data_IF_010341916577
#
_entry.id   IF_010341916577
#
_cell.length_a   1.000
_cell.length_b   1.000
_cell.length_c   1.000
_cell.angle_alpha   90.00
_cell.angle_beta   90.00
_cell.angle_gamma   90.00
#
_symmetry.space_group_name_H-M   'P 1'
#
loop_
_entity.id
_entity.type
_entity.pdbx_description
1 polymer ?
2 non-polymer ?
3 water ?
#
# COMPACT_ATOMS: atom_id res chain seq x y z
N UNK A 1 17.66 -20.03 -9.11
CA UNK A 1 18.36 -19.76 -7.82
C UNK A 1 17.43 -19.09 -6.83
N UNK A 2 17.98 -18.64 -5.70
CA UNK A 2 17.22 -17.84 -4.75
C UNK A 2 16.71 -16.58 -5.42
N UNK A 3 15.65 -16.00 -4.88
CA UNK A 3 15.13 -14.74 -5.41
C UNK A 3 16.24 -13.69 -5.46
N UNK A 4 16.34 -12.99 -6.58
CA UNK A 4 17.37 -11.97 -6.72
C UNK A 4 17.11 -10.83 -5.76
N UNK A 5 15.83 -10.56 -5.50
CA UNK A 5 15.47 -9.51 -4.57
C UNK A 5 14.81 -10.09 -3.33
N UNK A 6 15.24 -9.59 -2.17
CA UNK A 6 14.63 -9.93 -0.88
C UNK A 6 14.16 -8.67 -0.18
N UNK A 7 12.99 -8.75 0.45
CA UNK A 7 12.48 -7.67 1.29
C UNK A 7 13.10 -7.82 2.67
N UNK A 8 13.79 -6.77 3.13
CA UNK A 8 14.47 -6.84 4.42
C UNK A 8 13.72 -6.07 5.47
N UNK A 9 13.15 -4.93 5.09
CA UNK A 9 12.54 -4.06 6.07
C UNK A 9 11.44 -3.22 5.47
N UNK A 10 10.42 -2.95 6.27
CA UNK A 10 9.37 -2.03 5.89
C UNK A 10 8.86 -1.29 7.11
N UNK A 11 8.75 0.02 6.99
CA UNK A 11 8.24 0.86 8.06
C UNK A 11 7.09 1.68 7.50
N UNK A 12 5.93 1.58 8.13
CA UNK A 12 4.82 2.44 7.78
C UNK A 12 5.01 3.80 8.44
N UNK A 13 5.21 4.82 7.62
CA UNK A 13 5.46 6.16 8.14
C UNK A 13 4.16 6.93 8.34
N UNK A 14 4.23 7.95 9.20
CA UNK A 14 3.12 8.89 9.39
C UNK A 14 1.78 8.18 9.51
N UNK A 15 1.68 7.37 10.55
CA UNK A 15 0.53 6.53 10.80
C UNK A 15 0.22 6.58 12.31
N UNK A 16 -1.03 6.81 12.71
CA UNK A 16 -2.16 7.13 11.82
C UNK A 16 -2.12 8.55 11.27
N UNK A 17 -3.10 8.89 10.43
CA UNK A 17 -2.96 9.99 9.47
C UNK A 17 -4.37 10.34 9.03
N UNK A 18 -4.52 11.46 8.33
CA UNK A 18 -5.79 11.78 7.70
C UNK A 18 -5.98 10.87 6.50
N UNK A 19 -7.23 10.54 6.19
CA UNK A 19 -7.53 9.75 5.00
C UNK A 19 -6.86 10.36 3.77
N UNK A 20 -6.80 11.69 3.72
CA UNK A 20 -6.25 12.38 2.54
C UNK A 20 -4.73 12.54 2.51
N UNK A 21 -4.05 12.13 3.58
CA UNK A 21 -2.58 12.15 3.62
C UNK A 21 -2.02 11.04 2.72
N UNK A 22 -0.84 11.24 2.14
CA UNK A 22 -0.20 10.19 1.35
C UNK A 22 0.10 8.97 2.22
N UNK A 23 0.08 7.80 1.61
CA UNK A 23 0.62 6.60 2.21
C UNK A 23 2.12 6.70 2.04
N UNK A 24 2.86 6.29 3.06
CA UNK A 24 4.32 6.40 3.03
C UNK A 24 4.95 5.17 3.67
N UNK A 25 5.81 4.49 2.91
CA UNK A 25 6.52 3.31 3.43
C UNK A 25 8.01 3.48 3.21
N UNK A 26 8.80 3.24 4.24
CA UNK A 26 10.26 3.20 4.09
C UNK A 26 10.65 1.74 3.92
N UNK A 27 11.23 1.42 2.77
CA UNK A 27 11.44 0.03 2.35
C UNK A 27 12.92 -0.23 2.18
N UNK A 28 13.39 -1.33 2.77
CA UNK A 28 14.76 -1.80 2.63
C UNK A 28 14.71 -3.16 1.96
N UNK A 29 15.46 -3.29 0.87
CA UNK A 29 15.50 -4.54 0.14
C UNK A 29 16.91 -4.79 -0.30
N UNK A 30 17.20 -6.01 -0.69
CA UNK A 30 18.50 -6.26 -1.28
C UNK A 30 18.34 -6.88 -2.65
N UNK A 31 19.34 -6.67 -3.49
CA UNK A 31 19.34 -7.17 -4.84
C UNK A 31 20.68 -7.87 -5.04
N UNK A 32 20.63 -9.16 -5.39
CA UNK A 32 21.81 -10.04 -5.35
C UNK A 32 22.72 -9.94 -6.56
N UNK A 33 22.13 -9.60 -7.70
CA UNK A 33 22.89 -9.44 -8.93
C UNK A 33 22.28 -8.36 -9.81
N UNK A 34 23.07 -7.89 -10.77
CA UNK A 34 22.62 -6.91 -11.73
C UNK A 34 21.41 -7.44 -12.50
N UNK A 35 20.41 -6.58 -12.65
CA UNK A 35 19.19 -6.93 -13.38
C UNK A 35 19.01 -6.05 -14.61
N UNK A 36 18.44 -6.63 -15.66
CA UNK A 36 18.15 -5.90 -16.89
C UNK A 36 17.07 -4.84 -16.67
N UNK A 37 16.06 -5.18 -15.87
CA UNK A 37 14.95 -4.28 -15.67
C UNK A 37 15.02 -3.60 -14.32
N UNK A 38 14.42 -2.42 -14.24
CA UNK A 38 14.12 -1.78 -12.97
C UNK A 38 13.07 -2.59 -12.24
N UNK A 39 12.92 -2.31 -10.95
CA UNK A 39 11.83 -2.87 -10.16
C UNK A 39 10.63 -1.93 -10.20
N UNK A 40 9.42 -2.49 -10.27
CA UNK A 40 8.23 -1.65 -10.24
C UNK A 40 7.49 -1.86 -8.92
N UNK A 41 7.55 -0.87 -8.05
CA UNK A 41 6.82 -0.92 -6.80
C UNK A 41 5.49 -0.23 -7.00
N UNK A 42 4.42 -0.83 -6.50
CA UNK A 42 3.11 -0.21 -6.64
C UNK A 42 2.28 -0.38 -5.39
N UNK A 43 1.31 0.51 -5.21
CA UNK A 43 0.36 0.42 -4.12
C UNK A 43 -1.04 0.36 -4.67
N UNK A 44 -1.79 -0.64 -4.23
CA UNK A 44 -3.15 -0.87 -4.69
C UNK A 44 -4.12 -0.70 -3.53
N UNK A 45 -5.14 0.13 -3.75
CA UNK A 45 -6.22 0.35 -2.80
C UNK A 45 -7.32 -0.65 -3.14
N UNK A 46 -7.47 -1.69 -2.32
CA UNK A 46 -8.42 -2.75 -2.64
C UNK A 46 -9.87 -2.27 -2.58
N UNK A 47 -10.18 -1.41 -1.61
CA UNK A 47 -11.48 -0.78 -1.58
C UNK A 47 -12.59 -1.76 -1.29
N UNK A 48 -13.73 -1.52 -1.93
CA UNK A 48 -14.95 -2.26 -1.65
C UNK A 48 -15.58 -2.73 -2.96
N UNK A 49 -15.87 -4.03 -3.05
CA UNK A 49 -16.41 -4.62 -4.28
C UNK A 49 -17.78 -4.05 -4.70
N UNK A 50 -18.51 -3.48 -3.74
CA UNK A 50 -19.84 -2.91 -4.03
C UNK A 50 -19.75 -1.56 -4.75
N UNK A 51 -18.56 -0.95 -4.75
CA UNK A 51 -18.44 0.42 -5.24
C UNK A 51 -17.64 0.51 -6.52
N UNK A 52 -17.35 1.74 -6.96
CA UNK A 52 -16.46 1.92 -8.11
C UNK A 52 -15.03 2.25 -7.70
N UNK A 53 -14.69 2.00 -6.43
CA UNK A 53 -13.38 2.37 -5.93
C UNK A 53 -12.40 1.21 -5.81
N UNK A 54 -12.83 0.03 -6.24
CA UNK A 54 -12.08 -1.17 -5.88
C UNK A 54 -10.88 -1.45 -6.76
N UNK A 55 -9.86 -2.08 -6.16
CA UNK A 55 -8.70 -2.54 -6.91
C UNK A 55 -8.08 -1.40 -7.74
N UNK A 56 -7.97 -0.22 -7.13
CA UNK A 56 -7.37 0.95 -7.78
C UNK A 56 -5.87 0.95 -7.56
N UNK A 57 -5.09 1.02 -8.64
CA UNK A 57 -3.65 1.21 -8.51
C UNK A 57 -3.35 2.68 -8.27
N UNK A 58 -2.98 3.00 -7.04
CA UNK A 58 -2.79 4.39 -6.62
C UNK A 58 -1.58 5.02 -7.30
N UNK A 59 -0.45 4.33 -7.24
CA UNK A 59 0.76 4.87 -7.86
C UNK A 59 1.75 3.75 -8.02
N UNK A 60 2.75 3.99 -8.87
CA UNK A 60 3.86 3.07 -9.02
C UNK A 60 5.14 3.87 -9.13
N UNK A 61 6.25 3.25 -8.75
CA UNK A 61 7.54 3.87 -8.93
C UNK A 61 8.52 2.87 -9.50
N UNK A 62 9.22 3.28 -10.55
CA UNK A 62 10.29 2.48 -11.13
C UNK A 62 11.59 2.71 -10.38
N UNK A 63 12.11 1.63 -9.80
CA UNK A 63 13.30 1.71 -8.97
C UNK A 63 14.43 0.95 -9.66
N UNK A 64 15.45 1.69 -10.10
CA UNK A 64 16.59 1.10 -10.78
C UNK A 64 17.20 2.06 -11.77
N UNK A 65 18.29 1.65 -12.42
CA UNK A 65 18.89 0.33 -12.24
C UNK A 65 19.50 0.09 -10.87
N UNK A 66 19.23 -1.07 -10.29
CA UNK A 66 19.31 -1.21 -8.84
C UNK A 66 20.78 -1.61 -8.59
N UNK A 67 21.52 -0.86 -7.77
CA UNK A 67 22.89 -1.25 -7.43
C UNK A 67 22.88 -2.49 -6.56
N UNK A 68 23.71 -3.46 -6.92
CA UNK A 68 23.77 -4.72 -6.17
C UNK A 68 24.08 -4.47 -4.70
N UNK A 69 23.30 -5.09 -3.82
CA UNK A 69 23.47 -4.91 -2.39
C UNK A 69 22.19 -4.41 -1.78
N UNK A 70 22.32 -3.81 -0.60
CA UNK A 70 21.17 -3.27 0.12
C UNK A 70 20.78 -1.91 -0.44
N UNK A 71 19.47 -1.71 -0.59
CA UNK A 71 18.88 -0.49 -1.11
C UNK A 71 17.77 -0.06 -0.19
N UNK A 72 17.54 1.24 -0.12
CA UNK A 72 16.51 1.77 0.75
C UNK A 72 15.85 2.96 0.07
N UNK A 73 14.52 3.01 0.09
CA UNK A 73 13.82 4.18 -0.43
C UNK A 73 12.47 4.35 0.22
N UNK A 74 11.88 5.52 0.02
CA UNK A 74 10.54 5.78 0.51
C UNK A 74 9.53 5.71 -0.62
N UNK A 75 8.51 4.87 -0.44
CA UNK A 75 7.40 4.81 -1.37
C UNK A 75 6.29 5.69 -0.85
N UNK A 76 5.92 6.70 -1.63
CA UNK A 76 4.79 7.55 -1.31
C UNK A 76 3.72 7.47 -2.40
N UNK A 77 2.46 7.49 -1.99
CA UNK A 77 1.36 7.55 -2.95
C UNK A 77 0.20 8.29 -2.33
N UNK A 78 -0.40 9.19 -3.10
CA UNK A 78 -1.62 9.86 -2.68
C UNK A 78 -2.78 8.88 -2.55
N UNK A 79 -3.72 9.18 -1.66
CA UNK A 79 -4.90 8.34 -1.48
C UNK A 79 -5.84 8.45 -2.69
N UNK A 80 -6.77 7.50 -2.81
CA UNK A 80 -7.74 7.52 -3.90
C UNK A 80 -8.72 8.67 -3.74
N UNK A 81 -9.46 8.94 -4.80
CA UNK A 81 -10.45 10.01 -4.78
C UNK A 81 -11.45 9.83 -3.65
N UNK A 82 -11.60 10.88 -2.85
CA UNK A 82 -12.64 10.95 -1.83
C UNK A 82 -14.03 10.74 -2.43
N UNK A 83 -14.18 11.07 -3.71
CA UNK A 83 -15.48 11.03 -4.37
C UNK A 83 -16.05 9.61 -4.52
N UNK A 84 -15.21 8.59 -4.36
CA UNK A 84 -15.64 7.22 -4.66
C UNK A 84 -15.85 6.34 -3.43
N UNK A 85 -15.56 6.87 -2.25
CA UNK A 85 -15.53 6.06 -1.02
C UNK A 85 -16.94 5.90 -0.48
N UNK A 86 -17.38 4.66 -0.31
CA UNK A 86 -18.71 4.38 0.25
C UNK A 86 -18.65 4.36 1.77
N UNK A 87 -19.80 4.58 2.41
CA UNK A 87 -19.86 4.63 3.87
C UNK A 87 -19.41 3.34 4.56
N UNK A 88 -19.52 2.21 3.87
CA UNK A 88 -19.14 0.90 4.43
C UNK A 88 -17.65 0.77 4.77
N UNK A 89 -16.81 1.60 4.17
CA UNK A 89 -15.37 1.53 4.42
C UNK A 89 -14.94 2.11 5.76
N UNK A 90 -15.86 2.78 6.44
CA UNK A 90 -15.68 3.14 7.84
C UNK A 90 -16.11 1.99 8.73
N UNK A 91 -17.14 1.28 8.29
CA UNK A 91 -17.71 0.22 9.11
C UNK A 91 -16.77 -0.97 9.23
N UNK A 92 -16.23 -1.41 8.09
CA UNK A 92 -15.34 -2.56 8.05
C UNK A 92 -13.93 -2.13 7.58
N UNK A 93 -12.93 -2.88 8.00
CA UNK A 93 -11.55 -2.63 7.58
C UNK A 93 -11.40 -2.83 6.08
N UNK A 94 -10.49 -2.10 5.47
CA UNK A 94 -10.16 -2.29 4.06
C UNK A 94 -8.71 -2.72 3.97
N UNK A 95 -8.26 -3.00 2.76
CA UNK A 95 -6.91 -3.51 2.55
C UNK A 95 -6.14 -2.64 1.55
N UNK A 96 -4.87 -2.41 1.85
CA UNK A 96 -3.94 -1.86 0.87
C UNK A 96 -2.84 -2.88 0.60
N UNK A 97 -2.40 -2.95 -0.66
CA UNK A 97 -1.38 -3.92 -1.05
C UNK A 97 -0.20 -3.18 -1.65
N UNK A 98 0.95 -3.33 -1.02
CA UNK A 98 2.19 -2.81 -1.56
C UNK A 98 2.88 -3.98 -2.20
N UNK A 99 3.20 -3.87 -3.48
CA UNK A 99 3.81 -4.99 -4.18
C UNK A 99 4.99 -4.55 -4.99
N UNK A 100 5.87 -5.50 -5.29
CA UNK A 100 6.92 -5.26 -6.27
C UNK A 100 6.86 -6.30 -7.37
N UNK A 101 7.08 -5.82 -8.59
CA UNK A 101 7.11 -6.68 -9.76
C UNK A 101 8.36 -6.44 -10.58
N UNK A 102 8.72 -7.47 -11.35
CA UNK A 102 9.88 -7.44 -12.20
C UNK A 102 9.44 -7.78 -13.60
N UNK A 103 9.54 -6.81 -14.51
CA UNK A 103 9.11 -7.03 -15.90
C UNK A 103 7.66 -7.56 -15.92
N UNK A 104 6.83 -7.02 -15.03
CA UNK A 104 5.42 -7.36 -14.95
C UNK A 104 5.07 -8.58 -14.11
N UNK A 105 6.08 -9.19 -13.49
CA UNK A 105 5.87 -10.39 -12.70
C UNK A 105 6.02 -10.06 -11.22
N UNK A 106 4.91 -10.14 -10.50
CA UNK A 106 4.89 -9.80 -9.08
C UNK A 106 5.65 -10.85 -8.30
N UNK A 107 6.58 -10.40 -7.47
CA UNK A 107 7.38 -11.33 -6.68
C UNK A 107 7.27 -11.12 -5.17
N UNK A 108 6.77 -9.96 -4.73
CA UNK A 108 6.53 -9.75 -3.31
C UNK A 108 5.32 -8.84 -3.13
N UNK A 109 4.54 -9.13 -2.10
CA UNK A 109 3.32 -8.40 -1.81
C UNK A 109 3.25 -8.23 -0.31
N UNK A 110 3.03 -7.00 0.14
CA UNK A 110 2.77 -6.75 1.56
C UNK A 110 1.38 -6.15 1.71
N UNK A 111 0.49 -6.88 2.37
CA UNK A 111 -0.86 -6.41 2.61
C UNK A 111 -1.05 -5.87 4.01
N UNK A 112 -1.85 -4.80 4.13
CA UNK A 112 -2.19 -4.26 5.45
C UNK A 112 -3.68 -4.04 5.52
N UNK A 113 -4.27 -4.37 6.66
CA UNK A 113 -5.61 -3.87 6.97
C UNK A 113 -5.52 -2.39 7.34
N UNK A 114 -6.59 -1.66 7.04
CA UNK A 114 -6.66 -0.24 7.34
C UNK A 114 -7.99 0.01 8.01
N UNK A 115 -7.94 0.56 9.22
CA UNK A 115 -9.16 0.92 9.93
C UNK A 115 -9.38 2.41 9.82
N UNK A 116 -10.47 2.77 9.16
CA UNK A 116 -10.90 4.16 9.06
C UNK A 116 -11.92 4.44 10.14
N UNK A 117 -11.70 5.50 10.91
CA UNK A 117 -12.63 5.82 11.98
C UNK A 117 -12.89 7.31 11.99
N UNK A 118 -14.14 7.70 12.19
CA UNK A 118 -14.47 9.11 12.32
C UNK A 118 -13.87 9.67 13.60
N UNK A 119 -13.47 10.93 13.56
CA UNK A 119 -12.78 11.49 14.72
C UNK A 119 -13.66 12.19 15.74
N UNK A 120 -14.98 12.07 15.60
CA UNK A 120 -15.90 12.55 16.63
C UNK A 120 -17.07 11.58 16.81
N UNK A 121 -17.65 11.57 18.01
CA UNK A 121 -18.57 10.51 18.41
C UNK A 121 -19.86 10.51 17.62
N UNK A 122 -20.37 11.70 17.33
CA UNK A 122 -21.64 11.82 16.61
C UNK A 122 -21.50 11.23 15.22
N UNK A 123 -20.35 11.45 14.60
CA UNK A 123 -20.06 10.85 13.30
C UNK A 123 -19.91 9.34 13.40
N UNK A 124 -19.26 8.86 14.46
CA UNK A 124 -19.08 7.42 14.65
C UNK A 124 -20.43 6.73 14.89
N UNK A 125 -21.32 7.39 15.62
CA UNK A 125 -22.63 6.81 15.90
C UNK A 125 -23.62 6.99 14.76
N UNK A 126 -23.58 8.17 14.14
CA UNK A 126 -24.46 8.49 13.02
C UNK A 126 -23.69 8.96 11.80
N UNK A 127 -23.00 8.02 11.15
CA UNK A 127 -22.16 8.34 10.00
C UNK A 127 -22.99 8.84 8.82
N UNK A 128 -22.61 9.97 8.23
CA UNK A 128 -23.40 10.54 7.14
C UNK A 128 -23.14 9.78 5.84
N UNK A 129 -24.16 9.67 4.99
CA UNK A 129 -24.07 8.90 3.74
C UNK A 129 -23.07 9.53 2.77
N UNK A 130 -23.03 10.86 2.75
CA UNK A 130 -21.95 11.59 2.11
C UNK A 130 -20.74 11.46 3.01
N UNK A 131 -19.81 10.59 2.62
CA UNK A 131 -18.61 10.33 3.42
C UNK A 131 -17.78 11.60 3.58
N UNK A 132 -17.65 12.03 4.83
CA UNK A 132 -16.90 13.22 5.22
C UNK A 132 -15.43 12.85 5.40
N UNK A 133 -14.73 12.66 4.28
CA UNK A 133 -13.35 12.18 4.27
C UNK A 133 -12.41 12.98 5.20
N UNK A 134 -12.67 14.28 5.33
CA UNK A 134 -11.85 15.16 6.16
C UNK A 134 -11.89 14.84 7.67
N UNK A 135 -12.91 14.09 8.10
CA UNK A 135 -13.02 13.67 9.50
C UNK A 135 -12.64 12.21 9.73
N UNK A 136 -12.08 11.57 8.71
CA UNK A 136 -11.60 10.20 8.86
C UNK A 136 -10.16 10.20 9.36
N UNK A 137 -9.91 9.42 10.41
CA UNK A 137 -8.56 9.08 10.81
C UNK A 137 -8.26 7.69 10.27
N UNK A 138 -7.18 7.60 9.50
CA UNK A 138 -6.75 6.36 8.88
C UNK A 138 -5.71 5.71 9.79
N UNK A 139 -6.00 4.50 10.24
CA UNK A 139 -5.02 3.70 10.95
C UNK A 139 -4.64 2.44 10.19
N UNK A 140 -3.44 2.43 9.62
CA UNK A 140 -2.90 1.21 9.03
C UNK A 140 -2.48 0.26 10.15
N UNK A 141 -2.93 -0.98 10.06
CA UNK A 141 -2.59 -1.95 11.08
C UNK A 141 -1.19 -2.51 10.82
N UNK A 142 -0.20 -1.69 11.13
CA UNK A 142 1.18 -1.92 10.71
C UNK A 142 1.89 -3.08 11.39
N UNK A 143 1.36 -3.54 12.53
CA UNK A 143 1.96 -4.69 13.25
C UNK A 143 1.45 -6.04 12.75
N UNK A 144 0.56 -6.02 11.77
CA UNK A 144 0.03 -7.26 11.20
C UNK A 144 0.05 -7.28 9.67
N UNK A 145 1.20 -7.06 9.07
CA UNK A 145 1.30 -7.17 7.62
C UNK A 145 1.16 -8.62 7.20
N UNK A 146 0.64 -8.81 5.99
CA UNK A 146 0.65 -10.11 5.37
C UNK A 146 1.61 -10.06 4.21
N UNK A 147 2.76 -10.70 4.38
CA UNK A 147 3.77 -10.74 3.34
C UNK A 147 3.66 -12.04 2.56
N UNK A 148 3.58 -11.93 1.24
CA UNK A 148 3.59 -13.09 0.36
C UNK A 148 4.72 -12.94 -0.64
N UNK A 149 5.47 -14.01 -0.82
CA UNK A 149 6.51 -14.04 -1.83
C UNK A 149 6.05 -14.95 -2.94
N UNK A 150 6.36 -14.56 -4.16
CA UNK A 150 6.14 -15.43 -5.33
C UNK A 150 7.46 -15.70 -6.04
N UNK A 151 7.64 -16.96 -6.42
CA UNK A 151 8.79 -17.35 -7.23
C UNK A 151 8.57 -16.92 -8.66
N UNK A 152 9.48 -16.09 -9.15
CA UNK A 152 9.41 -15.64 -10.52
C UNK A 152 10.70 -15.98 -11.24
N UNK A 153 10.63 -15.93 -12.56
CA UNK A 153 11.81 -15.87 -13.41
C UNK A 153 12.30 -14.43 -13.46
N UNK A 154 13.62 -14.26 -13.38
CA UNK A 154 14.22 -12.94 -13.47
C UNK A 154 14.75 -12.73 -14.88
N UNK A 155 16.06 -12.77 -15.06
CA UNK A 155 16.64 -12.62 -16.40
C UNK A 155 16.96 -13.95 -17.08
X LIG B 1 -2.68 -9.92 1.48
X LIG C 1 -16.40 5.18 12.54
X LIG D 1 -1.50 -3.11 14.29
X LIG E 1 12.17 -15.92 -7.31
X LIG F 1 23.31 -3.50 6.15
X LIG G 1 10.50 -16.43 -3.56
X LIG H 1 13.84 1.95 11.13
X LIG I 1 7.37 -16.14 -13.66
X LIG J 1 8.86 10.61 7.96
#
# INVERSE_FOLDING_TARGET
GASIVSLLGIKVLNNPAKFTDPYEFEITFECLESLKHDLEWKLTYVGSSRSLDHDQELDSILVGPVPVGVNKFVFSADPPSAELIPASELVSVTVILLSCSYDGREFVRVGYYVNNEYDEEELRENPPAKVQVDHIVRNILAEKPRVTRFNIVWD
BR BR
BR BR
BR BR
BR BR
BR BR
BR BR
BR BR
BR BR
BR BR
#
